data_IF_248006032034
#
_entry.id   IF_248006032034
#
_cell.length_a   1.000
_cell.length_b   1.000
_cell.length_c   1.000
_cell.angle_alpha   90.00
_cell.angle_beta   90.00
_cell.angle_gamma   90.00
#
_symmetry.space_group_name_H-M   'P 1'
#
loop_
_entity.id
_entity.type
_entity.pdbx_description
1 polymer ?
#
# COMPACT_ATOMS: atom_id res chain seq x y z
N UNK A 1 -8.42 -0.02 -19.66
CA UNK A 1 -7.93 -0.64 -18.15
C UNK A 1 -6.66 -0.08 -18.21
N UNK A 2 -7.00 0.81 -16.37
CA UNK A 2 -5.84 1.22 -16.03
C UNK A 2 -5.22 0.56 -15.78
N UNK A 3 -4.01 0.19 -15.98
CA UNK A 3 -2.66 -0.98 -15.97
C UNK A 3 -2.19 -0.64 -14.51
N UNK A 4 -1.93 0.77 -14.15
CA UNK A 4 -1.70 0.91 -12.48
C UNK A 4 -2.51 0.44 -11.78
N UNK A 5 -3.56 0.74 -11.76
CA UNK A 5 -4.84 -0.39 -11.20
C UNK A 5 -4.83 -1.58 -10.93
N UNK A 6 -4.59 -2.19 -12.21
CA UNK A 6 -4.39 -3.65 -11.87
C UNK A 6 -3.27 -3.92 -11.69
N UNK A 7 -1.44 -3.06 -11.45
CA UNK A 7 -1.10 -3.60 -11.44
C UNK A 7 -0.90 -3.82 -9.81
N UNK A 8 -1.83 -2.50 -9.11
CA UNK A 8 -1.68 -2.51 -7.61
C UNK A 8 -2.98 -3.32 -7.34
N UNK A 9 -4.09 -3.39 -7.75
CA UNK A 9 -4.44 -4.76 -6.81
C UNK A 9 -4.36 -6.03 -6.96
N UNK A 10 -3.52 -6.42 -8.29
CA UNK A 10 -3.36 -7.92 -8.25
C UNK A 10 -1.65 -8.08 -7.82
N UNK A 11 -0.31 -7.65 -8.30
CA UNK A 11 0.89 -7.41 -7.56
C UNK A 11 1.13 -6.94 -6.40
N UNK A 12 0.85 -5.93 -6.63
CA UNK A 12 0.77 -4.99 -5.09
C UNK A 12 0.63 -5.63 -3.72
N UNK A 13 -1.21 -5.46 -3.91
CA UNK A 13 -1.54 -6.33 -3.09
C UNK A 13 -1.42 -7.80 -2.50
N UNK A 14 -1.35 -8.23 -3.50
CA UNK A 14 -0.87 -9.96 -3.13
C UNK A 14 0.46 -9.80 -2.82
N UNK A 15 1.85 -9.54 -2.87
CA UNK A 15 3.07 -9.12 -2.37
C UNK A 15 2.95 -8.95 -0.65
N UNK A 16 1.91 -7.88 -0.75
CA UNK A 16 1.56 -7.46 0.67
C UNK A 16 1.08 -8.46 1.34
N UNK A 17 0.15 -9.07 0.82
CA UNK A 17 -0.83 -10.32 1.74
C UNK A 17 0.31 -11.18 2.29
N UNK A 18 1.36 -11.64 1.08
CA UNK A 18 2.41 -12.66 1.63
C UNK A 18 3.27 -12.08 2.60
N UNK A 19 3.38 -11.08 2.58
CA UNK A 19 4.75 -10.89 3.70
C UNK A 19 3.78 -9.68 5.25
N UNK A 20 2.67 -9.64 5.07
CA UNK A 20 1.85 -9.44 6.21
C UNK A 20 0.94 -10.56 6.44
N UNK A 21 1.08 -11.62 7.02
CA UNK A 21 -0.03 -12.39 7.57
C UNK A 21 -1.11 -12.18 8.66
N UNK A 22 -2.16 -12.07 8.34
CA UNK A 22 -3.36 -11.54 9.21
C UNK A 22 -3.48 -9.92 9.07
N UNK A 23 -2.83 -9.25 7.91
CA UNK A 23 -3.23 -8.31 6.96
C UNK A 23 -3.52 -8.63 5.87
N UNK A 24 -4.25 -7.31 5.59
CA UNK A 24 -5.11 -7.48 3.83
C UNK A 24 -4.98 -6.33 3.58
N UNK A 25 -4.10 -5.62 2.50
CA UNK A 25 -4.23 -4.74 1.43
C UNK A 25 -5.36 -4.44 0.94
N UNK A 26 -6.55 -3.47 0.65
CA UNK A 26 -7.28 -3.56 -0.18
C UNK A 26 -7.10 -1.68 -0.91
N UNK A 27 -7.15 -2.16 -2.28
CA UNK A 27 -6.63 -1.02 -3.15
C UNK A 27 -8.32 -0.05 -3.40
N UNK A 28 -8.48 0.99 -3.30
CA UNK A 28 -9.82 2.24 -3.39
C UNK A 28 -9.08 2.39 -4.87
N UNK A 29 -10.03 2.96 -5.73
CA UNK A 29 -10.26 3.75 -6.48
C UNK A 29 -11.38 4.50 -6.87
N UNK A 30 -11.51 6.22 -6.71
CA UNK A 30 -12.47 6.70 -6.66
C UNK A 30 -13.66 6.80 -7.74
N UNK A 31 -14.67 6.43 -7.51
CA UNK A 31 -15.58 6.45 -9.10
C UNK A 31 -15.80 7.71 -9.76
N UNK A 32 -15.25 9.33 -8.74
CA UNK A 32 -15.51 10.44 -9.93
C UNK A 32 -14.83 10.18 -10.28
N UNK A 33 -14.93 10.64 -11.73
CA UNK A 33 -14.02 11.50 -12.80
C UNK A 33 -12.77 12.80 -12.56
N UNK A 34 -13.24 13.48 -11.19
CA UNK A 34 -12.07 14.35 -10.68
C UNK A 34 -11.01 13.91 -9.57
N UNK A 35 -11.10 12.61 -9.41
CA UNK A 35 -10.15 12.06 -8.91
C UNK A 35 -9.50 11.56 -9.64
N UNK A 36 -9.45 11.06 -10.92
CA UNK A 36 -8.73 9.83 -11.93
C UNK A 36 -7.06 10.30 -11.31
N UNK A 37 -6.65 9.06 -11.24
CA UNK A 37 -5.38 8.59 -11.02
C UNK A 37 -5.10 8.95 -9.38
N UNK A 38 -6.30 8.64 -8.74
CA UNK A 38 -6.18 8.69 -7.12
C UNK A 38 -6.48 7.52 -6.42
N UNK A 39 -5.29 7.10 -5.42
CA UNK A 39 -5.80 5.65 -5.04
C UNK A 39 -5.47 5.39 -3.89
N UNK A 40 -6.55 5.12 -2.98
CA UNK A 40 -6.50 4.63 -1.65
C UNK A 40 -6.15 3.12 -0.91
N UNK A 41 -5.09 3.10 0.26
CA UNK A 41 -4.34 2.05 0.44
C UNK A 41 -5.34 1.96 1.81
N UNK A 42 -5.89 0.65 2.20
CA UNK A 42 -6.59 0.37 3.53
C UNK A 42 -5.90 -1.06 3.70
N UNK A 43 -5.01 -0.63 5.02
CA UNK A 43 -4.65 -1.94 5.28
C UNK A 43 -5.47 -2.05 6.85
N UNK A 44 -5.99 -3.09 6.69
CA UNK A 44 -6.84 -3.91 7.21
C UNK A 44 -6.18 -5.30 7.92
N UNK A 45 -6.80 -5.28 9.44
CA UNK A 45 -5.63 -6.39 10.36
C UNK A 45 -6.64 -7.18 10.90
N UNK A 46 -6.61 -8.43 10.97
CA UNK A 46 -7.98 -9.55 11.26
C UNK A 46 -7.87 -8.79 12.53
N UNK A 47 -6.94 -8.95 13.60
CA UNK A 47 -7.56 -8.04 15.06
C UNK A 47 -6.48 -7.44 15.48
N UNK A 48 -6.83 -6.56 16.19
CA UNK A 48 -5.79 -5.68 17.46
C UNK A 48 -4.27 -6.47 17.81
N UNK A 49 -4.44 -7.63 17.84
CA UNK A 49 -3.17 -8.65 18.31
C UNK A 49 -2.07 -8.70 16.55
N UNK A 50 -2.86 -9.03 15.51
CA UNK A 50 -2.02 -9.09 14.83
C UNK A 50 -1.73 -7.30 13.99
N UNK A 51 -2.47 -6.70 14.52
CA UNK A 51 -1.96 -4.96 14.61
C UNK A 51 -0.97 -4.95 15.11
N UNK A 52 -0.98 -5.00 16.41
CA UNK A 52 0.13 -4.69 17.42
C UNK A 52 1.38 -6.21 17.72
N UNK A 53 1.47 -7.02 16.10
CA UNK A 53 2.74 -7.43 16.06
C UNK A 53 2.99 -6.75 15.08
N UNK A 54 2.98 -5.81 14.51
CA UNK A 54 3.11 -5.45 13.46
C UNK A 54 3.56 -4.03 13.75
N UNK A 55 3.08 -3.43 14.77
CA UNK A 55 2.71 -2.38 15.37
C UNK A 55 3.11 -2.04 17.04
N UNK A 56 4.14 -1.83 17.35
CA UNK A 56 4.51 -1.88 18.72
C UNK A 56 4.14 -0.34 19.57
N UNK A 57 4.36 -0.29 21.06
CA UNK A 57 4.31 1.09 21.74
C UNK A 57 2.87 1.77 21.06
N UNK A 58 1.46 0.91 20.68
CA UNK A 58 0.41 1.83 20.89
C UNK A 58 0.65 2.29 19.06
N UNK A 59 1.15 1.66 18.23
CA UNK A 59 1.84 1.86 16.73
C UNK A 59 2.69 2.87 16.63
N UNK A 60 3.13 4.00 17.59
CA UNK A 60 4.50 4.52 17.60
C UNK A 60 5.93 4.00 16.99
N UNK A 61 5.87 2.48 17.21
CA UNK A 61 7.15 1.54 16.46
C UNK A 61 6.55 0.34 15.48
N UNK A 62 7.39 0.42 14.34
CA UNK A 62 7.42 -1.00 14.23
C UNK A 62 8.34 -1.91 14.90
N UNK A 63 7.82 -3.29 14.83
CA UNK A 63 8.28 -4.49 15.31
C UNK A 63 9.34 -4.86 13.61
N UNK A 64 9.89 -5.32 14.24
CA UNK A 64 11.38 -6.14 13.27
C UNK A 64 10.54 -7.11 12.08
N UNK A 65 9.74 -7.19 12.43
CA UNK A 65 8.81 -8.55 11.40
C UNK A 65 8.05 -7.48 10.64
N UNK A 66 7.83 -6.49 11.06
CA UNK A 66 7.00 -4.88 10.42
C UNK A 66 8.16 -4.61 9.53
N UNK A 67 9.69 -4.11 9.78
CA UNK A 67 10.52 -3.81 8.94
C UNK A 67 11.16 -5.13 7.82
N UNK A 68 11.37 -6.22 8.43
CA UNK A 68 11.56 -7.11 7.24
C UNK A 68 10.34 -7.05 6.20
N UNK A 69 9.07 -6.99 6.31
CA UNK A 69 7.66 -6.99 5.71
C UNK A 69 7.59 -6.13 4.94
N UNK A 70 8.20 -4.94 5.42
CA UNK A 70 8.55 -3.75 4.15
C UNK A 70 9.66 -3.55 3.34
N UNK A 71 10.98 -4.72 3.93
CA UNK A 71 12.53 -5.24 2.93
C UNK A 71 12.04 -5.41 1.85
N UNK A 72 10.96 -6.30 2.09
CA UNK A 72 10.76 -7.29 0.94
C UNK A 72 9.88 -6.69 0.00
N UNK A 73 8.93 -5.63 0.39
CA UNK A 73 8.23 -4.47 -0.69
C UNK A 73 8.97 -3.74 -1.13
N UNK A 74 10.11 -3.40 -0.84
CA UNK A 74 10.79 -2.67 -1.01
C UNK A 74 11.22 -2.39 -3.13
N UNK A 75 11.90 -3.49 -3.29
CA UNK A 75 11.51 -3.96 -5.08
C UNK A 75 10.16 -3.79 -5.49
N UNK A 76 9.15 -3.97 -5.29
CA UNK A 76 7.66 -3.69 -5.68
C UNK A 76 7.36 -2.35 -5.90
N UNK A 77 7.93 -1.81 -4.55
CA UNK A 77 7.77 -0.12 -4.44
C UNK A 77 8.07 0.86 -5.31
N UNK A 78 9.53 0.21 -5.62
CA UNK A 78 9.99 0.81 -6.73
C UNK A 78 9.59 0.67 -8.14
N UNK A 79 9.02 -0.35 -8.51
CA UNK A 79 8.41 -0.68 -9.85
C UNK A 79 7.03 -0.07 -9.71
N UNK A 80 6.15 0.60 -8.49
CA UNK A 80 5.00 1.63 -8.22
C UNK A 80 5.90 2.90 -8.90
N UNK A 81 6.26 3.01 -7.97
CA UNK A 81 7.42 4.77 -8.46
C UNK A 81 7.22 4.85 -9.98
N UNK A 82 7.44 3.42 -10.60
CA UNK A 82 7.46 3.85 -12.17
C UNK A 82 6.45 3.92 -12.83
N UNK A 83 5.16 3.45 -12.23
CA UNK A 83 3.93 4.00 -12.66
C UNK A 83 3.34 5.19 -12.19
N UNK A 84 4.29 5.96 -11.54
CA UNK A 84 3.78 7.17 -10.69
C UNK A 84 4.53 8.06 -11.75
N UNK A 85 4.60 8.00 -13.37
CA UNK A 85 4.67 8.95 -13.99
C UNK A 85 3.86 9.58 -14.30
N UNK A 86 3.98 11.37 -14.30
CA UNK A 86 3.22 12.31 -14.48
C UNK A 86 2.75 12.85 -13.32
N UNK A 87 2.81 12.57 -11.94
CA UNK A 87 1.80 13.57 -10.43
C UNK A 87 2.84 14.87 -10.81
N UNK A 88 3.41 15.63 -12.01
CA UNK A 88 3.48 16.86 -11.93
C UNK A 88 2.74 17.61 -11.11
N UNK A 89 3.10 17.76 -9.98
CA UNK A 89 2.50 18.84 -9.10
C UNK A 89 2.23 19.94 -9.89
N UNK A 90 0.91 19.70 -10.18
CA UNK A 90 0.17 21.60 -10.41
C UNK A 90 0.63 22.53 -9.12
N UNK A 91 1.94 23.01 -8.61
CA UNK A 91 1.97 24.06 -8.01
C UNK A 91 0.97 25.10 -8.48
N UNK A 92 -0.22 24.98 -7.18
CA UNK A 92 -1.22 25.98 -7.80
C UNK A 92 -0.55 27.11 -7.06
N UNK A 93 -0.35 28.36 -7.61
CA UNK A 93 0.67 29.48 -6.94
C UNK A 93 -0.32 30.28 -6.03
#
# INVERSE_FOLDING_TARGET
>A
MDQYLDFLKTRYASEYNKNFPGSKLIIGSPDSWRKKNQYSFFYTFESEKEYQKYYINDGKDMSDECKAGWEKMKSIKQEVSEYILDSKRVEVE
#
